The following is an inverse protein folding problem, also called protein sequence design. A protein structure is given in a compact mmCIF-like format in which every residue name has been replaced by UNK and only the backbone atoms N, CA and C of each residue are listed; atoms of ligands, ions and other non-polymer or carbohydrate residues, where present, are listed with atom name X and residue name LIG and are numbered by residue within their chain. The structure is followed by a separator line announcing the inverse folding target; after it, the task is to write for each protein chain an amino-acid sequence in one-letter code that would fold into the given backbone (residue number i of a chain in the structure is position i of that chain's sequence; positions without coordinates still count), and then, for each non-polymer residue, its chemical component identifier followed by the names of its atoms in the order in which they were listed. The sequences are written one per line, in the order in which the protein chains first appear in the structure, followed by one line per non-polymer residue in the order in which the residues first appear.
data_IF_368672472575
#
_entry.id   IF_368672472575
#
_cell.length_a   1.000
_cell.length_b   1.000
_cell.length_c   1.000
_cell.angle_alpha   90.00
_cell.angle_beta   90.00
_cell.angle_gamma   90.00
#
_symmetry.space_group_name_H-M   'P 1'
#
loop_
_entity.id
_entity.type
_entity.pdbx_description
1 polymer ?
#
# COMPACT_ATOMS: atom_id res chain seq x y z
N UNK A 1 28.15 33.85 -13.36
CA UNK A 1 27.67 32.46 -12.92
C UNK A 1 26.59 32.33 -13.84
N UNK A 2 27.26 31.50 -14.69
CA UNK A 2 26.77 29.98 -15.20
C UNK A 2 26.22 29.68 -15.44
N UNK A 3 24.49 29.73 -16.01
CA UNK A 3 23.03 29.28 -15.92
C UNK A 3 23.26 27.69 -15.91
N UNK A 4 22.69 27.06 -14.80
CA UNK A 4 22.22 25.77 -14.99
C UNK A 4 21.74 25.11 -16.10
N UNK A 5 21.16 25.75 -16.94
CA UNK A 5 20.56 25.23 -18.59
C UNK A 5 21.83 24.97 -19.13
N UNK A 6 23.04 26.24 -19.66
CA UNK A 6 24.03 25.61 -20.13
C UNK A 6 24.73 24.56 -19.85
N UNK A 7 25.32 24.34 -18.39
CA UNK A 7 25.65 22.99 -18.04
C UNK A 7 25.34 21.53 -18.25
N UNK A 8 23.69 21.62 -18.62
CA UNK A 8 23.08 20.48 -19.23
C UNK A 8 23.29 20.32 -20.90
N UNK A 9 23.25 21.28 -21.55
CA UNK A 9 23.77 21.53 -23.12
C UNK A 9 25.05 20.74 -22.99
N UNK A 10 25.81 20.95 -22.00
CA UNK A 10 27.21 20.30 -22.45
C UNK A 10 27.58 19.15 -22.08
N UNK A 11 26.77 18.29 -21.55
CA UNK A 11 26.64 16.90 -21.28
C UNK A 11 26.18 15.85 -22.08
N UNK A 12 25.66 16.13 -23.23
CA UNK A 12 25.24 15.49 -24.24
C UNK A 12 24.70 14.20 -23.90
N UNK A 13 24.09 14.42 -22.50
CA UNK A 13 22.98 13.47 -21.85
C UNK A 13 21.95 13.68 -22.76
N UNK A 14 20.97 12.84 -24.13
CA UNK A 14 19.56 12.22 -24.43
C UNK A 14 19.14 12.07 -23.22
N UNK A 15 18.29 13.23 -22.82
CA UNK A 15 17.04 13.30 -21.73
C UNK A 15 15.98 12.38 -21.90
N UNK A 16 16.54 10.91 -21.43
CA UNK A 16 15.40 10.00 -20.45
C UNK A 16 14.85 10.90 -19.42
N UNK A 17 13.68 11.42 -19.45
CA UNK A 17 13.39 11.64 -19.13
C UNK A 17 12.75 10.56 -17.30
N UNK A 18 14.10 10.57 -16.67
CA UNK A 18 13.64 9.82 -15.90
C UNK A 18 13.02 10.52 -14.46
N UNK A 19 11.43 10.76 -14.95
CA UNK A 19 10.58 10.83 -14.22
C UNK A 19 10.65 10.37 -13.13
N UNK A 20 11.15 9.75 -12.00
CA UNK A 20 11.57 9.47 -10.71
C UNK A 20 10.10 10.17 -10.10
N UNK A 21 8.62 9.57 -10.41
CA UNK A 21 8.03 10.58 -9.45
C UNK A 21 7.61 9.53 -7.90
N UNK A 22 8.84 10.26 -7.51
CA UNK A 22 8.52 10.04 -5.68
C UNK A 22 7.65 10.85 -5.05
N UNK A 23 6.38 9.64 -5.37
CA UNK A 23 4.83 9.86 -4.45
C UNK A 23 5.71 10.18 -3.01
N UNK A 24 5.87 11.62 -2.61
CA UNK A 24 5.87 11.66 -1.37
C UNK A 24 4.90 12.16 0.06
N UNK A 25 4.72 11.91 0.86
CA UNK A 25 3.48 12.16 1.98
C UNK A 25 2.62 12.95 1.37
N UNK A 26 3.22 13.63 0.91
CA UNK A 26 2.49 15.39 0.24
C UNK A 26 1.31 14.90 -1.11
N UNK A 27 1.84 13.91 -1.63
CA UNK A 27 0.91 13.37 -2.77
C UNK A 27 -0.64 11.99 -1.95
N UNK A 28 -0.29 11.62 -1.15
CA UNK A 28 -1.23 10.66 -0.49
C UNK A 28 -2.39 11.49 0.61
N UNK A 29 -2.99 11.93 0.02
CA UNK A 29 -4.07 12.98 0.38
C UNK A 29 -5.46 12.26 0.89
N UNK A 30 -5.64 11.06 0.20
CA UNK A 30 -6.91 10.14 0.94
C UNK A 30 -6.42 8.38 0.54
N UNK A 31 -7.84 7.69 0.58
CA UNK A 31 -7.61 6.12 0.38
C UNK A 31 -7.46 5.99 -0.95
N UNK A 32 -7.73 6.79 -2.04
CA UNK A 32 -8.14 6.54 -3.55
C UNK A 32 -7.16 6.59 -4.16
N UNK A 33 -5.96 7.90 -3.71
CA UNK A 33 -4.35 8.04 -4.19
C UNK A 33 -3.23 6.72 -3.32
N UNK A 34 -3.76 6.22 -2.04
CA UNK A 34 -2.89 4.98 -1.57
C UNK A 34 -3.05 3.79 -2.32
N UNK A 35 -4.61 3.74 -2.90
CA UNK A 35 -4.83 2.55 -3.34
C UNK A 35 -4.34 2.87 -5.24
N UNK A 36 -3.72 3.20 -5.40
CA UNK A 36 -3.29 3.77 -6.95
C UNK A 36 -1.30 3.50 -6.37
N UNK A 37 -0.99 3.73 -5.23
CA UNK A 37 0.07 3.40 -5.08
C UNK A 37 0.44 2.28 -4.58
N UNK A 38 -0.44 1.76 -4.01
CA UNK A 38 -0.81 -0.26 -4.05
C UNK A 38 -0.34 -0.80 -5.21
N UNK A 39 -1.00 -0.44 -6.68
CA UNK A 39 -1.58 -1.14 -7.64
C UNK A 39 -0.33 -0.94 -8.06
N UNK A 40 0.71 0.33 -8.33
CA UNK A 40 1.92 0.54 -8.56
C UNK A 40 3.37 -0.32 -8.09
N UNK A 41 2.54 -0.55 -7.04
CA UNK A 41 3.97 -1.26 -5.97
C UNK A 41 4.03 -2.95 -6.47
N UNK A 42 2.44 -3.41 -6.52
CA UNK A 42 1.93 -4.42 -6.88
C UNK A 42 2.47 -4.85 -8.01
N UNK A 43 2.65 -4.23 -9.46
CA UNK A 43 3.11 -4.38 -10.97
C UNK A 43 4.78 -4.60 -10.94
N UNK A 44 5.47 -4.07 -9.90
CA UNK A 44 7.11 -4.45 -9.67
C UNK A 44 6.86 -5.74 -9.16
N UNK A 45 6.17 -6.46 -8.95
CA UNK A 45 6.45 -8.37 -8.46
C UNK A 45 6.35 -9.03 -9.76
N UNK A 46 6.49 -10.01 -9.81
CA UNK A 46 6.07 -11.16 -11.00
C UNK A 46 4.76 -10.87 -10.89
N UNK A 47 4.12 -11.58 -11.69
CA UNK A 47 2.50 -11.95 -11.51
C UNK A 47 2.01 -13.40 -10.69
N UNK A 48 3.10 -14.12 -10.74
CA UNK A 48 2.84 -14.94 -9.88
C UNK A 48 3.31 -15.04 -7.94
N UNK A 49 4.28 -14.42 -8.00
CA UNK A 49 4.31 -14.17 -7.12
C UNK A 49 3.30 -13.98 -5.76
N UNK A 50 3.17 -14.04 -4.61
CA UNK A 50 2.35 -13.85 -3.16
C UNK A 50 2.16 -12.53 -3.23
N UNK A 51 2.87 -11.70 -3.44
CA UNK A 51 2.98 -10.20 -3.08
C UNK A 51 2.16 -9.31 -4.40
N UNK A 52 2.11 -9.42 -5.48
CA UNK A 52 1.30 -9.41 -6.34
C UNK A 52 -0.19 -9.85 -6.45
N UNK A 53 -0.02 -11.05 -6.15
CA UNK A 53 -1.53 -11.39 -5.64
C UNK A 53 -2.85 -10.64 -3.93
N UNK A 54 -1.51 -10.44 -3.08
CA UNK A 54 -2.59 -9.53 -2.03
C UNK A 54 -3.60 -8.86 -2.39
N UNK A 55 -4.81 -8.78 -1.89
CA UNK A 55 -5.84 -7.88 -2.01
C UNK A 55 -5.59 -6.41 -2.02
N UNK A 56 -5.70 -5.49 -3.26
CA UNK A 56 -4.93 -4.10 -2.57
C UNK A 56 -5.95 -3.61 -1.41
N UNK A 57 -7.53 -3.85 -1.41
CA UNK A 57 -8.50 -3.38 -0.27
C UNK A 57 -7.82 -3.95 1.16
N UNK A 58 -7.56 -5.37 1.03
CA UNK A 58 -6.43 -5.58 2.48
C UNK A 58 -5.55 -5.13 2.86
N UNK A 59 -4.70 -4.74 1.88
CA UNK A 59 -3.41 -3.61 1.93
C UNK A 59 -4.13 -2.27 2.05
N UNK A 60 -5.11 -1.23 1.94
CA UNK A 60 -5.38 -0.28 2.12
C UNK A 60 -6.28 -0.38 3.78
N UNK A 61 -6.64 -1.24 3.84
CA UNK A 61 -8.11 -1.55 4.99
C UNK A 61 -6.55 -1.58 6.44
N UNK A 62 -5.51 -2.21 6.15
CA UNK A 62 -4.75 -1.88 7.45
C UNK A 62 -3.84 -0.88 7.46
N UNK A 63 -3.57 -0.09 6.29
CA UNK A 63 -3.09 1.11 6.21
C UNK A 63 -3.96 2.33 7.42
N UNK A 64 -5.42 2.05 6.46
CA UNK A 64 -6.13 3.60 6.92
C UNK A 64 -5.90 3.04 8.37
N UNK A 65 -6.32 1.37 8.91
CA UNK A 65 -6.66 1.38 10.59
C UNK A 65 -5.43 1.82 11.25
N UNK A 66 -4.04 1.67 10.74
CA UNK A 66 -3.09 1.92 11.12
C UNK A 66 -2.62 3.83 11.60
N UNK A 67 -3.36 4.34 10.38
CA UNK A 67 -3.16 5.72 10.19
C UNK A 67 -4.23 6.47 10.68
N UNK A 68 -5.18 6.13 11.15
CA UNK A 68 -6.95 6.59 11.41
C UNK A 68 -7.28 7.49 10.04
N UNK A 69 -7.16 6.44 9.08
CA UNK A 69 -7.77 6.83 7.85
C UNK A 69 -7.10 8.02 7.45
N UNK A 70 -5.75 7.96 6.98
CA UNK A 70 -4.57 8.56 6.67
C UNK A 70 -4.35 10.09 7.31
N UNK A 71 -5.34 10.25 8.25
CA UNK A 71 -5.40 11.65 9.02
C UNK A 71 -3.93 11.78 10.10
N UNK A 72 -3.41 10.51 10.70
CA UNK A 72 -2.22 10.64 11.24
C UNK A 72 -2.20 11.16 12.40
N UNK A 73 -3.55 11.39 12.93
CA UNK A 73 -4.37 12.38 14.23
C UNK A 73 -2.95 12.19 15.21
N UNK A 74 -2.71 10.81 15.75
CA UNK A 74 -2.59 9.89 16.78
C UNK A 74 -1.60 9.63 16.38
N UNK A 75 -0.77 9.46 15.53
CA UNK A 75 0.75 8.75 14.63
C UNK A 75 1.18 9.81 13.92
N UNK A 76 1.57 10.76 14.67
CA UNK A 76 2.19 11.85 13.95
C UNK A 76 4.06 11.63 13.55
N UNK A 77 4.61 10.37 14.27
CA UNK A 77 5.91 10.25 14.19
C UNK A 77 5.67 9.14 12.81
N UNK A 78 4.57 8.40 13.16
CA UNK A 78 3.93 7.01 11.30
C UNK A 78 3.58 7.76 10.24
N UNK A 79 3.90 9.45 10.64
CA UNK A 79 3.68 10.43 9.25
C UNK A 79 4.97 10.75 9.30
N UNK A 80 5.56 10.77 9.87
CA UNK A 80 7.38 11.67 9.29
C UNK A 80 8.01 10.44 9.30
N UNK A 81 7.57 9.04 9.43
CA UNK A 81 8.54 8.25 9.04
C UNK A 81 7.92 7.42 7.58
N UNK A 82 7.27 8.29 7.38
CA UNK A 82 6.62 7.41 6.32
C UNK A 82 6.05 6.26 6.29
N UNK A 83 5.66 5.60 7.40
CA UNK A 83 4.95 4.34 7.87
C UNK A 83 3.31 3.82 8.41
N UNK A 84 2.91 3.97 7.29
CA UNK A 84 1.70 3.81 7.15
C UNK A 84 1.00 2.33 7.67
N UNK A 85 1.96 1.71 8.13
CA UNK A 85 1.55 0.01 8.54
C UNK A 85 2.06 0.05 10.23
N UNK A 86 2.50 0.90 11.11
CA UNK A 86 2.85 0.75 12.58
C UNK A 86 4.20 0.26 12.45
N UNK A 87 4.94 -0.25 11.35
CA UNK A 87 6.08 -1.29 11.72
C UNK A 87 7.23 -0.91 12.47
N UNK A 88 7.52 -1.40 13.27
CA UNK A 88 8.69 -1.70 14.37
C UNK A 88 10.09 -1.56 13.40
N UNK A 89 11.28 -0.98 13.78
CA UNK A 89 12.28 -1.22 12.98
C UNK A 89 13.45 -2.14 14.02
N UNK A 90 13.97 -3.05 13.59
CA UNK A 90 14.99 -4.32 13.79
C UNK A 90 16.00 -3.63 13.11
N UNK A 91 17.07 -4.35 13.92
CA UNK A 91 18.64 -4.32 13.37
C UNK A 91 19.10 -2.74 13.37
N UNK A 92 19.83 -2.35 12.09
CA UNK A 92 19.91 -1.32 12.17
C UNK A 92 19.22 -0.40 10.83
N UNK A 93 18.09 -0.91 10.90
CA UNK A 93 16.98 0.18 9.82
C UNK A 93 16.90 1.46 10.50
N UNK A 94 16.56 2.22 9.79
CA UNK A 94 16.30 4.19 9.96
C UNK A 94 14.85 3.80 11.08
N UNK A 95 14.93 4.72 11.88
CA UNK A 95 13.75 4.62 12.64
C UNK A 95 13.48 6.36 13.09
N UNK A 96 12.19 6.52 13.70
CA UNK A 96 11.82 7.78 14.31
C UNK A 96 11.59 7.11 15.70
N UNK A 97 11.81 7.63 16.44
CA UNK A 97 11.02 7.17 18.34
C UNK A 97 9.83 8.11 18.44
N UNK A 98 8.85 7.18 18.74
CA UNK A 98 7.99 8.08 18.86
C UNK A 98 7.71 8.25 20.63
N UNK A 99 6.80 9.10 21.36
CA UNK A 99 6.84 9.86 22.69
C UNK A 99 7.11 8.94 23.84
N UNK A 100 6.46 7.32 23.45
CA UNK A 100 6.49 6.17 24.34
C UNK A 100 7.71 5.50 24.42
N UNK A 101 8.65 5.80 23.88
CA UNK A 101 9.98 4.71 23.58
C UNK A 101 9.97 3.94 21.96
N UNK A 102 8.81 3.95 21.56
CA UNK A 102 8.67 2.83 19.99
C UNK A 102 9.29 3.39 19.22
N UNK A 103 10.43 2.52 18.54
CA UNK A 103 11.26 2.92 17.68
C UNK A 103 10.30 2.01 16.35
N UNK A 104 9.48 3.70 14.95
CA UNK A 104 9.10 3.18 13.88
C UNK A 104 10.39 3.28 13.20
N UNK A 105 10.00 2.33 12.02
CA UNK A 105 10.68 1.96 11.22
C UNK A 105 10.75 3.42 10.43
N UNK A 106 11.70 3.76 9.82
CA UNK A 106 11.35 4.78 8.90
C UNK A 106 11.65 4.75 7.09
N UNK A 107 10.79 5.24 6.47
CA UNK A 107 10.80 4.81 4.82
C UNK A 107 10.61 6.16 3.54
N UNK A 108 11.61 6.24 2.96
CA UNK A 108 11.93 6.85 1.95
C UNK A 108 11.03 7.41 1.51
N UNK A 109 9.76 7.07 1.17
CA UNK A 109 8.41 7.42 0.43
C UNK A 109 7.10 6.06 0.97
N UNK A 110 6.27 6.42 0.72
CA UNK A 110 5.04 5.77 0.70
C UNK A 110 4.95 4.30 0.19
N UNK A 111 5.79 4.09 -1.30
CA UNK A 111 5.66 2.65 -2.49
C UNK A 111 6.67 1.90 -0.98
N UNK A 112 8.15 2.59 -0.57
CA UNK A 112 9.05 1.76 0.43
C UNK A 112 8.07 1.17 1.83
N UNK A 113 7.58 1.48 1.98
CA UNK A 113 6.24 1.15 3.21
C UNK A 113 5.76 -0.03 2.91
N UNK A 114 4.52 0.21 1.35
CA UNK A 114 4.28 -0.65 0.57
C UNK A 114 5.08 -1.86 0.62
N UNK A 115 6.00 -1.86 -0.12
CA UNK A 115 6.93 -2.82 -0.78
C UNK A 115 7.24 -3.66 0.80
N UNK A 116 7.82 -3.07 2.09
CA UNK A 116 7.91 -3.43 3.11
C UNK A 116 6.95 -4.43 3.72
N UNK A 117 5.57 -3.79 3.71
CA UNK A 117 4.27 -4.51 4.25
C UNK A 117 4.37 -5.64 3.30
N UNK A 118 3.91 -6.04 2.03
CA UNK A 118 3.67 -7.13 1.25
C UNK A 118 5.40 -8.04 0.97
N UNK A 119 6.44 -7.99 1.45
CA UNK A 119 7.67 -8.90 1.89
C UNK A 119 7.19 -9.18 3.25
N UNK A 120 6.72 -8.29 4.38
CA UNK A 120 6.55 -8.99 5.40
C UNK A 120 5.37 -10.05 5.56
N UNK A 121 4.29 -9.60 4.27
CA UNK A 121 2.86 -10.20 4.63
C UNK A 121 3.36 -11.94 4.06
N UNK A 122 4.49 -11.65 2.57
CA UNK A 122 4.45 -12.82 1.99
C UNK A 122 5.42 -13.91 2.28
N UNK A 123 6.16 -13.49 3.44
CA UNK A 123 7.72 -13.75 3.38
C UNK A 123 8.05 -14.23 5.03
N UNK A 124 6.96 -13.89 5.85
CA UNK A 124 7.24 -14.19 7.44
C UNK A 124 5.94 -15.18 7.48
N UNK A 125 6.43 -16.05 8.00
CA UNK A 125 5.41 -17.31 8.96
C UNK A 125 4.95 -16.72 9.63
N UNK A 126 4.64 -16.56 10.38
CA UNK A 126 3.65 -15.50 11.57
C UNK A 126 2.48 -14.90 10.89
N UNK A 127 2.93 -14.71 9.37
CA UNK A 127 1.01 -14.35 8.67
C UNK A 127 0.96 -15.43 7.66
N UNK A 128 1.39 -15.94 7.05
CA UNK A 128 1.36 -17.43 6.88
C UNK A 128 -0.34 -17.89 6.33
N UNK A 129 -1.20 -17.92 7.98
CA UNK A 129 -2.50 -17.84 7.43
C UNK A 129 -3.05 -16.73 7.27
N UNK A 130 -2.60 -15.33 7.27
CA UNK A 130 -3.11 -14.49 6.33
C UNK A 130 -3.39 -14.71 4.90
N UNK A 131 -2.14 -15.34 4.72
CA UNK A 131 -1.92 -15.78 3.04
C UNK A 131 -2.67 -16.12 2.59
N UNK A 132 -3.00 -17.68 3.44
CA UNK A 132 -3.86 -18.96 3.08
C UNK A 132 -5.29 -18.11 2.66
N UNK A 133 -5.40 -17.08 3.34
CA UNK A 133 -6.90 -16.59 3.54
C UNK A 133 -7.73 -15.49 2.78
N UNK A 134 -6.21 -15.56 1.74
CA UNK A 134 -6.55 -14.76 0.60
C UNK A 134 -7.54 -14.53 -0.54
N UNK A 135 -8.57 -15.80 -0.62
CA UNK A 135 -10.10 -15.64 -1.38
C UNK A 135 -10.79 -14.93 -0.83
N UNK A 136 -10.83 -14.38 0.28
CA UNK A 136 -12.12 -13.64 0.72
C UNK A 136 -11.45 -12.14 2.03
N UNK A 137 -11.34 -11.45 1.82
CA UNK A 137 -10.80 -10.17 2.62
C UNK A 137 -11.22 -10.35 4.26
N UNK A 138 -12.32 -10.84 4.17
CA UNK A 138 -12.94 -10.65 5.14
C UNK A 138 -12.35 -11.67 6.31
N UNK A 139 -12.01 -13.20 6.18
CA UNK A 139 -10.91 -14.25 6.13
C UNK A 139 -9.73 -13.57 6.87
N UNK A 140 -9.38 -12.80 5.83
CA UNK A 140 -7.76 -12.31 6.25
C UNK A 140 -7.61 -11.04 7.34
N UNK A 141 -8.59 -10.45 7.52
CA UNK A 141 -8.87 -9.78 8.56
C UNK A 141 -9.17 -11.04 10.00
N UNK A 142 -10.26 -11.37 9.56
CA UNK A 142 -9.91 -12.49 11.11
C UNK A 142 -8.10 -12.81 11.04
N UNK A 143 -7.70 -13.89 10.32
CA UNK A 143 -6.54 -14.07 10.38
C UNK A 143 -5.56 -13.39 10.97
N UNK A 144 -5.61 -12.11 10.29
CA UNK A 144 -5.05 -10.81 11.01
C UNK A 144 -5.06 -10.52 12.50
N UNK A 145 -5.82 -10.07 12.80
CA UNK A 145 -6.34 -10.19 14.49
C UNK A 145 -6.18 -11.28 15.12
N UNK A 146 -6.00 -12.40 14.85
CA UNK A 146 -5.22 -13.65 15.21
C UNK A 146 -3.76 -13.68 15.53
N UNK A 147 -3.13 -12.84 14.51
CA UNK A 147 -1.52 -13.36 14.05
C UNK A 147 -0.64 -11.94 15.36
N UNK A 148 0.28 -12.12 15.35
CA UNK A 148 1.28 -11.31 16.09
C UNK A 148 1.27 -9.81 15.57
N UNK A 149 0.78 -9.02 14.58
CA UNK A 149 0.60 -7.80 14.11
C UNK A 149 -0.14 -7.05 15.01
N UNK A 150 -1.28 -7.77 15.87
CA UNK A 150 -2.09 -6.73 16.60
C UNK A 150 -2.18 -7.12 17.85
N UNK A 151 -1.85 -6.37 18.90
CA UNK A 151 -2.01 -6.50 20.66
C UNK A 151 -3.61 -6.16 20.77
N UNK A 152 -4.38 -5.73 20.14
CA UNK A 152 -5.97 -4.87 20.54
C UNK A 152 -6.49 -6.17 19.96
N UNK A 153 -7.12 -7.08 20.79
CA UNK A 153 -8.24 -8.13 20.42
C UNK A 153 -9.23 -7.89 19.77
N UNK A 154 -9.49 -6.41 19.62
CA UNK A 154 -10.68 -6.55 18.71
C UNK A 154 -10.32 -5.80 17.53
N UNK A 155 -8.93 -6.39 16.90
CA UNK A 155 -8.36 -5.58 15.72
C UNK A 155 -9.30 -6.26 14.40
N UNK A 156 -9.78 -7.49 14.80
CA UNK A 156 -10.38 -7.76 13.46
C UNK A 156 -11.87 -7.27 13.12
N UNK A 157 -12.09 -6.99 14.11
CA UNK A 157 -13.67 -6.16 14.07
C UNK A 157 -13.13 -4.72 13.71
N UNK A 158 -12.05 -3.80 14.16
CA UNK A 158 -11.49 -2.63 13.60
C UNK A 158 -11.56 -2.86 11.94
N UNK A 159 -10.70 -3.51 11.27
CA UNK A 159 -10.76 -3.78 10.12
C UNK A 159 -11.54 -4.05 9.44
N UNK A 160 -12.56 -4.93 10.48
CA UNK A 160 -13.79 -4.51 9.39
C UNK A 160 -15.06 -3.73 9.05
N UNK A 161 -14.84 -2.69 10.14
CA UNK A 161 -15.32 -1.34 10.08
C UNK A 161 -14.70 -0.90 8.82
N UNK A 162 -13.44 -0.26 9.14
CA UNK A 162 -12.81 0.56 8.29
C UNK A 162 -12.80 0.23 6.72
N UNK A 163 -12.99 -1.06 6.73
CA UNK A 163 -13.05 -2.00 5.68
C UNK A 163 -14.44 -1.21 4.84
N UNK A 164 -15.97 -1.88 5.49
CA UNK A 164 -16.81 -1.92 4.99
C UNK A 164 -17.31 0.07 4.78
N UNK A 165 -16.89 0.33 5.56
CA UNK A 165 -17.55 1.86 5.84
C UNK A 165 -16.49 3.34 4.99
N UNK A 166 -15.30 2.44 4.68
CA UNK A 166 -14.48 3.45 3.85
C UNK A 166 -13.73 2.69 2.87
N UNK A 167 -13.32 1.27 2.59
CA UNK A 167 -12.31 0.90 1.71
C UNK A 167 -14.02 0.36 0.31
N UNK A 168 -14.67 -0.53 1.07
CA UNK A 168 -15.42 -1.30 0.24
C UNK A 168 -16.52 -0.29 -1.12
N UNK A 169 -16.78 1.40 -0.42
CA UNK A 169 -17.26 1.79 -1.15
C UNK A 169 -16.70 2.46 -2.62
N UNK A 170 -15.37 2.81 -2.27
CA UNK A 170 -14.41 3.44 -3.06
C UNK A 170 -14.39 2.12 -4.26
N UNK A 171 -14.70 0.90 -4.09
CA UNK A 171 -14.18 0.06 -5.11
C UNK A 171 -15.68 -0.26 -5.84
N UNK A 172 -16.53 -0.44 -4.99
CA UNK A 172 -17.60 -0.15 -5.65
C UNK A 172 -18.01 0.68 -6.35
N UNK A 173 -17.57 1.79 -6.11
CA UNK A 173 -17.56 3.53 -7.19
C UNK A 173 -16.93 3.33 -8.44
N UNK A 174 -15.38 2.60 -8.22
CA UNK A 174 -14.45 2.51 -9.17
C UNK A 174 -15.47 1.36 -10.17
N UNK A 175 -15.63 0.14 -10.01
CA UNK A 175 -15.98 -0.82 -10.44
C UNK A 175 -17.47 -0.44 -11.30
N UNK A 176 -18.23 0.35 -10.95
CA UNK A 176 -19.56 0.72 -11.75
C UNK A 176 -19.24 1.45 -12.89
N UNK A 177 -17.75 2.49 -12.72
CA UNK A 177 -17.22 3.60 -13.62
C UNK A 177 -16.60 2.63 -14.81
N UNK A 178 -16.19 1.29 -14.49
CA UNK A 178 -15.42 0.71 -15.29
C UNK A 178 -16.13 -0.08 -16.18
N UNK A 179 -16.56 0.05 -17.91
CA UNK A 179 -17.92 -0.60 -17.74
C UNK A 179 -17.39 -2.41 -18.51
N UNK A 180 -18.34 -2.75 -17.42
CA UNK A 180 -18.29 -4.45 -17.49
C UNK A 180 -17.95 -4.94 -19.79
N UNK A 181 -16.09 -5.37 -19.40
CA UNK A 181 -16.21 -6.25 -20.74
C UNK A 181 -16.87 -7.14 -20.73
N UNK A 182 -17.24 -7.09 -22.35
CA UNK A 182 -18.29 -8.15 -22.75
C UNK A 182 -17.27 -9.44 -22.74
N UNK A 183 -17.92 -10.34 -22.17
CA UNK A 183 -16.98 -11.30 -22.71
C UNK A 183 -16.85 -12.04 -23.78
N UNK A 184 -15.40 -12.55 -24.24
CA UNK A 184 -14.51 -12.38 -25.62
C UNK A 184 -15.74 -13.22 -26.52
N UNK A 185 -16.36 -14.23 -26.14
CA UNK A 185 -17.22 -15.39 -26.73
C UNK A 185 -18.32 -14.42 -27.50
N UNK A 186 -18.92 -12.92 -27.01
CA UNK A 186 -20.10 -12.81 -27.49
C UNK A 186 -19.25 -11.39 -28.91
N UNK A 187 -18.23 -11.54 -29.05
CA UNK A 187 -17.69 -10.67 -29.73
C UNK A 187 -17.52 -11.39 -31.67
N UNK A 188 -17.98 -12.59 -31.80
CA UNK A 188 -17.45 -13.19 -33.02
C UNK A 188 -18.94 -13.11 -33.81
N UNK A 189 -19.88 -12.88 -33.33
CA UNK A 189 -21.27 -13.61 -33.60
C UNK A 189 -21.72 -11.93 -34.81
N UNK A 190 -20.84 -11.14 -34.81
CA UNK A 190 -20.72 -10.07 -36.31
C UNK A 190 -20.24 -9.76 -37.57
N UNK A 191 -19.28 -11.10 -37.40
CA UNK A 191 -18.51 -11.36 -38.56
C UNK A 191 -19.02 -12.64 -39.15
N UNK A 192 -20.07 -13.05 -39.58
CA UNK A 192 -20.72 -13.74 -40.31
C UNK A 192 -21.69 -13.45 -41.31
#
# INVERSE_FOLDING_TARGET
MIQIQELIKLLGLGIASLIICTITMADIKNTKDFMKAIDEVRKEYPEESVESKIPSSFIATVAATETGNFQFKDAPTAKNANNFFGMHATGDQKFLETTGGAKLRSFDDSKASIRAFLNLMANDERYKNVIESMDKVETMFKSMGESPYASNPNYTNLLTSVYTDRIKPIIETENMLIPKRKPMNQQMDYLQ
#
